data_IF_927910904129
#
_entry.id   IF_927910904129
#
_cell.length_a   1.000
_cell.length_b   1.000
_cell.length_c   1.000
_cell.angle_alpha   90.00
_cell.angle_beta   90.00
_cell.angle_gamma   90.00
#
_symmetry.space_group_name_H-M   'P 1'
#
loop_
_entity.id
_entity.type
_entity.pdbx_description
1 polymer ?
#
# COMPACT_ATOMS: atom_id res chain seq x y z
N UNK A 1 -8.50 -0.60 66.01
CA UNK A 1 -7.69 0.67 65.07
C UNK A 1 -6.74 -0.59 63.96
N UNK A 2 -7.22 -0.69 62.63
CA UNK A 2 -6.49 -0.62 61.49
C UNK A 2 -5.21 -1.51 61.52
N UNK A 3 -5.06 -2.40 60.57
CA UNK A 3 -5.34 -2.17 58.87
C UNK A 3 -4.91 -3.40 58.47
N UNK A 4 -6.11 -4.43 57.96
CA UNK A 4 -5.96 -4.85 55.93
C UNK A 4 -4.70 -5.39 55.49
N UNK A 5 -5.54 -6.57 55.04
CA UNK A 5 -4.77 -7.65 54.31
C UNK A 5 -4.59 -7.01 53.00
N UNK A 6 -3.20 -6.99 52.28
CA UNK A 6 -2.81 -6.24 51.26
C UNK A 6 -3.07 -7.79 50.12
N UNK A 7 -4.30 -7.45 49.27
CA UNK A 7 -4.78 -8.33 48.41
C UNK A 7 -3.76 -7.66 46.83
N UNK A 8 -2.84 -9.22 46.45
CA UNK A 8 -3.32 -8.92 44.48
C UNK A 8 -3.11 -8.05 43.93
N UNK A 9 -1.75 -7.85 42.99
CA UNK A 9 -2.31 -7.36 42.00
C UNK A 9 -0.79 -8.14 40.87
N UNK A 10 -0.72 -8.84 40.64
CA UNK A 10 0.71 -9.65 39.48
C UNK A 10 0.04 -9.08 38.32
N UNK A 11 0.81 -7.72 37.35
CA UNK A 11 0.76 -7.12 36.42
C UNK A 11 0.65 -8.30 35.45
N UNK A 12 -0.38 -8.90 35.13
CA UNK A 12 -0.61 -9.78 33.83
C UNK A 12 -0.43 -8.61 32.78
N UNK A 13 1.05 -8.88 32.05
CA UNK A 13 1.67 -8.44 31.37
C UNK A 13 1.13 -9.17 29.97
N UNK A 14 0.23 -9.29 29.12
CA UNK A 14 -0.81 -9.56 28.57
C UNK A 14 0.17 -9.90 27.01
N UNK A 15 0.88 -10.78 27.04
CA UNK A 15 1.74 -11.17 25.86
C UNK A 15 0.65 -10.84 25.03
N UNK A 16 1.07 -10.01 24.15
CA UNK A 16 0.39 -9.62 23.30
C UNK A 16 0.86 -11.26 21.86
N UNK A 17 0.40 -11.71 21.38
CA UNK A 17 0.65 -12.87 20.33
C UNK A 17 0.33 -12.35 19.00
N UNK A 18 1.12 -11.91 18.49
CA UNK A 18 0.98 -11.16 17.43
C UNK A 18 0.84 -11.95 16.28
N UNK A 19 0.19 -12.44 15.64
CA UNK A 19 0.06 -13.55 14.81
C UNK A 19 0.74 -13.09 13.85
N UNK A 20 2.06 -13.59 13.44
CA UNK A 20 3.73 -13.35 12.27
C UNK A 20 2.98 -13.84 11.89
N UNK A 21 2.17 -13.17 10.77
CA UNK A 21 1.88 -13.64 8.99
C UNK A 21 3.06 -14.17 8.39
N UNK A 22 3.06 -15.17 8.18
CA UNK A 22 4.00 -16.00 7.77
C UNK A 22 4.42 -15.15 6.02
N UNK A 23 5.15 -14.44 5.41
CA UNK A 23 5.12 -13.82 3.86
C UNK A 23 4.75 -14.95 3.15
N UNK A 24 3.90 -14.78 2.25
CA UNK A 24 3.36 -16.02 1.55
C UNK A 24 4.97 -16.18 0.49
N UNK A 25 6.16 -15.23 0.40
CA UNK A 25 7.29 -15.51 -0.63
C UNK A 25 8.13 -14.98 0.60
N UNK A 26 9.15 -15.78 0.40
CA UNK A 26 10.39 -15.20 0.99
C UNK A 26 11.37 -14.10 0.54
N UNK A 27 10.48 -13.26 1.46
CA UNK A 27 11.23 -11.68 1.24
C UNK A 27 12.39 -11.51 1.40
N UNK A 28 13.17 -12.05 2.12
CA UNK A 28 14.84 -12.53 2.02
C UNK A 28 15.23 -12.27 0.64
N UNK A 29 15.10 -13.49 -0.12
CA UNK A 29 15.40 -13.88 -1.99
C UNK A 29 15.06 -12.42 -2.38
N UNK A 30 13.61 -12.20 -2.41
CA UNK A 30 12.61 -10.91 -3.07
C UNK A 30 14.16 -9.72 -2.77
N UNK A 31 14.25 -9.36 -1.64
CA UNK A 31 15.29 -8.03 -1.54
C UNK A 31 16.46 -8.81 -1.78
N UNK A 32 16.75 -9.40 -1.42
CA UNK A 32 18.85 -9.92 -1.90
C UNK A 32 18.57 -9.73 -3.97
N UNK A 33 17.47 -10.35 -4.51
CA UNK A 33 17.54 -10.43 -5.83
C UNK A 33 17.30 -8.60 -6.68
N UNK A 34 16.56 -7.90 -5.59
CA UNK A 34 16.27 -6.50 -5.72
C UNK A 34 17.51 -5.96 -5.68
N UNK A 35 18.07 -5.99 -4.82
CA UNK A 35 19.22 -5.43 -4.56
C UNK A 35 20.47 -5.61 -5.18
N UNK A 36 20.26 -6.84 -6.04
CA UNK A 36 21.80 -7.18 -7.20
C UNK A 36 21.14 -6.80 -8.54
N UNK A 37 19.78 -6.56 -8.72
CA UNK A 37 19.50 -5.42 -9.94
C UNK A 37 19.65 -4.56 -9.99
N UNK A 38 19.90 -3.65 -8.72
CA UNK A 38 20.45 -2.59 -8.64
C UNK A 38 21.72 -1.86 -9.00
N UNK A 39 22.68 -3.29 -8.03
CA UNK A 39 23.74 -2.76 -8.19
C UNK A 39 24.58 -3.31 -9.52
N UNK A 40 24.10 -4.64 -10.27
CA UNK A 40 24.50 -5.26 -11.18
C UNK A 40 23.93 -4.98 -12.45
N UNK A 41 23.89 -3.98 -13.50
CA UNK A 41 23.57 -3.51 -14.47
C UNK A 41 23.57 -5.23 -15.56
N UNK A 42 24.34 -5.60 -15.30
CA UNK A 42 23.96 -6.96 -16.06
C UNK A 42 23.66 -7.97 -15.73
N UNK A 43 23.47 -8.22 -14.65
CA UNK A 43 22.26 -9.15 -13.95
C UNK A 43 20.44 -8.76 -14.33
N UNK A 44 20.59 -7.31 -14.13
CA UNK A 44 18.94 -7.45 -14.67
C UNK A 44 18.81 -7.14 -16.20
N UNK A 45 19.80 -6.54 -17.05
CA UNK A 45 19.93 -7.38 -18.49
C UNK A 45 19.75 -8.41 -18.59
N UNK A 46 20.13 -9.52 -18.47
CA UNK A 46 20.14 -10.66 -18.30
C UNK A 46 19.27 -11.47 -17.69
N UNK A 47 18.27 -10.63 -16.87
CA UNK A 47 17.44 -11.75 -16.67
C UNK A 47 16.18 -10.82 -17.51
N UNK A 48 16.27 -9.70 -18.01
CA UNK A 48 15.25 -9.30 -18.67
C UNK A 48 15.24 -9.99 -19.89
N UNK A 49 16.04 -10.35 -20.45
CA UNK A 49 16.81 -10.80 -21.73
C UNK A 49 15.97 -12.62 -21.89
N UNK A 50 15.90 -13.04 -20.22
CA UNK A 50 15.79 -14.20 -20.11
C UNK A 50 13.98 -14.54 -20.69
N UNK A 51 13.08 -13.26 -20.62
CA UNK A 51 11.64 -13.24 -20.98
C UNK A 51 11.50 -12.85 -22.27
N UNK A 52 12.18 -12.18 -23.26
CA UNK A 52 12.43 -11.48 -23.88
C UNK A 52 11.43 -12.11 -25.17
N UNK A 53 11.70 -13.58 -25.33
CA UNK A 53 10.92 -14.47 -26.39
C UNK A 53 9.16 -14.03 -26.15
N UNK A 54 8.91 -14.13 -24.67
CA UNK A 54 7.36 -13.89 -23.82
C UNK A 54 6.81 -13.38 -24.72
N UNK A 55 5.06 -13.61 -24.98
CA UNK A 55 4.59 -12.84 -25.23
C UNK A 55 3.92 -11.98 -24.86
N UNK A 56 3.70 -10.47 -24.97
CA UNK A 56 3.11 -9.29 -24.05
C UNK A 56 1.64 -8.82 -24.24
N UNK A 57 0.63 -8.43 -23.73
CA UNK A 57 0.75 -8.19 -22.56
C UNK A 57 0.50 -9.25 -21.41
N UNK A 58 1.46 -9.24 -20.26
CA UNK A 58 1.46 -10.19 -19.52
C UNK A 58 1.39 -9.66 -18.23
N UNK A 59 0.75 -10.40 -17.06
CA UNK A 59 0.82 -10.24 -16.02
C UNK A 59 1.88 -10.87 -14.77
N UNK A 60 2.28 -10.48 -13.39
CA UNK A 60 3.12 -11.05 -13.28
C UNK A 60 3.08 -12.71 -13.08
N UNK A 61 2.23 -13.68 -12.75
CA UNK A 61 1.84 -14.93 -12.54
C UNK A 61 2.37 -15.49 -14.01
N UNK A 62 1.87 -15.17 -14.87
CA UNK A 62 2.09 -15.33 -16.28
C UNK A 62 4.03 -15.29 -16.74
N UNK A 63 4.14 -14.18 -16.19
CA UNK A 63 5.99 -13.78 -16.45
C UNK A 63 6.79 -15.00 -15.69
N UNK A 64 6.33 -15.38 -13.91
CA UNK A 64 6.81 -16.23 -13.03
C UNK A 64 6.59 -17.18 -13.72
N UNK A 65 5.41 -18.12 -14.40
CA UNK A 65 5.05 -20.00 -14.79
C UNK A 65 6.00 -19.79 -15.97
N UNK A 66 6.28 -18.03 -17.18
CA UNK A 66 7.05 -18.59 -18.04
C UNK A 66 8.62 -19.05 -17.77
N UNK A 67 9.38 -18.17 -16.55
CA UNK A 67 10.36 -18.14 -16.26
C UNK A 67 10.85 -19.37 -15.52
N UNK A 68 9.76 -20.04 -14.43
CA UNK A 68 9.94 -21.82 -14.37
C UNK A 68 10.50 -22.56 -14.95
N UNK A 69 9.64 -22.44 -16.66
CA UNK A 69 9.89 -23.41 -17.39
C UNK A 69 11.24 -23.33 -18.11
N UNK A 70 12.02 -21.80 -18.23
CA UNK A 70 12.98 -21.64 -19.07
C UNK A 70 14.61 -21.27 -18.31
N UNK A 71 14.29 -21.35 -16.84
CA UNK A 71 15.52 -21.51 -15.86
C UNK A 71 15.21 -21.77 -14.68
N UNK A 72 16.19 -22.46 -13.89
CA UNK A 72 16.28 -22.67 -12.43
C UNK A 72 16.94 -21.55 -11.47
N UNK A 73 17.01 -19.98 -12.25
CA UNK A 73 18.07 -18.86 -11.46
C UNK A 73 16.78 -19.07 -10.54
N UNK A 74 16.91 -19.39 -9.31
CA UNK A 74 16.25 -18.57 -8.09
C UNK A 74 16.63 -16.74 -7.85
N UNK A 75 17.35 -16.63 -8.07
CA UNK A 75 17.86 -14.58 -8.02
C UNK A 75 17.06 -14.27 -9.57
N UNK A 76 17.03 -14.57 -10.17
CA UNK A 76 16.11 -14.26 -11.85
C UNK A 76 14.83 -14.66 -11.09
N UNK A 77 14.10 -15.66 -10.67
CA UNK A 77 13.00 -16.03 -10.13
C UNK A 77 12.60 -14.72 -9.47
N UNK A 78 13.34 -14.75 -8.20
CA UNK A 78 12.32 -13.90 -6.84
C UNK A 78 12.68 -12.14 -7.23
N UNK A 79 13.46 -11.77 -8.16
CA UNK A 79 13.52 -10.49 -9.08
C UNK A 79 11.94 -10.03 -9.61
N UNK A 80 11.66 -11.40 -10.19
CA UNK A 80 10.21 -10.58 -10.66
C UNK A 80 9.35 -11.03 -9.57
N UNK A 81 9.27 -11.88 -9.02
CA UNK A 81 8.26 -11.93 -8.02
C UNK A 81 8.26 -10.84 -7.00
N UNK A 82 9.30 -9.96 -7.40
CA UNK A 82 9.13 -7.98 -7.00
C UNK A 82 7.75 -7.74 -7.41
N UNK A 83 7.46 -7.91 -8.85
CA UNK A 83 6.69 -7.23 -9.56
C UNK A 83 5.52 -7.10 -8.54
N UNK A 84 4.55 -6.07 -9.09
CA UNK A 84 3.01 -5.78 -8.69
C UNK A 84 2.31 -7.17 -9.15
N UNK A 85 1.22 -7.36 -8.54
CA UNK A 85 0.87 -8.94 -9.11
C UNK A 85 -1.13 -8.30 -9.82
N UNK A 86 -1.30 -7.14 -10.08
CA UNK A 86 -2.67 -6.04 -10.37
C UNK A 86 -2.22 -5.58 -11.27
N UNK A 87 -0.62 -4.88 -11.76
CA UNK A 87 -0.67 -4.56 -12.84
C UNK A 87 -0.35 -5.65 -13.98
N UNK A 88 -0.53 -5.43 -15.34
CA UNK A 88 -0.33 -5.51 -16.49
C UNK A 88 0.88 -5.23 -17.32
N UNK A 89 1.75 -6.21 -17.43
CA UNK A 89 3.11 -5.30 -18.23
C UNK A 89 3.13 -5.26 -19.49
N UNK A 90 2.78 -4.60 -20.17
CA UNK A 90 3.00 -3.88 -21.87
C UNK A 90 4.17 -4.44 -22.60
N UNK A 91 5.18 -4.17 -22.38
CA UNK A 91 6.35 -4.64 -22.52
C UNK A 91 7.57 -5.28 -21.67
N UNK A 92 8.99 -5.17 -22.16
CA UNK A 92 10.33 -5.12 -20.93
C UNK A 92 10.42 -3.58 -20.42
N UNK A 93 9.98 -2.87 -21.68
CA UNK A 93 10.12 -1.38 -20.79
C UNK A 93 9.55 -1.00 -19.66
N UNK A 94 8.23 -1.26 -19.31
CA UNK A 94 7.51 -1.42 -18.30
C UNK A 94 7.95 -2.24 -16.99
N UNK A 95 8.04 -3.63 -17.52
CA UNK A 95 9.10 -4.37 -16.49
C UNK A 95 9.83 -3.43 -15.83
N UNK A 96 10.97 -3.22 -16.60
CA UNK A 96 12.78 -2.89 -15.90
C UNK A 96 12.21 -1.20 -15.78
N UNK A 97 11.10 -0.48 -16.00
CA UNK A 97 10.96 0.79 -15.49
C UNK A 97 10.05 0.58 -13.87
N UNK A 98 9.47 -0.69 -13.72
CA UNK A 98 8.88 -0.87 -12.59
C UNK A 98 9.73 -1.80 -11.48
N UNK A 99 10.74 -2.50 -12.16
CA UNK A 99 12.04 -2.83 -11.25
C UNK A 99 12.61 -1.70 -10.67
N UNK A 100 13.06 -1.06 -11.17
CA UNK A 100 13.76 0.40 -11.22
C UNK A 100 12.37 1.35 -10.27
N UNK A 101 11.89 1.35 -10.18
CA UNK A 101 10.76 2.46 -9.19
C UNK A 101 11.04 1.59 -7.90
N UNK A 102 11.24 0.35 -7.39
CA UNK A 102 11.32 -0.11 -6.38
C UNK A 102 12.77 0.28 -5.44
N UNK A 103 13.69 1.09 -6.00
CA UNK A 103 14.78 1.80 -5.71
C UNK A 103 14.93 2.92 -4.74
N UNK A 104 15.18 2.38 -3.48
CA UNK A 104 14.91 3.31 -2.27
C UNK A 104 15.74 4.44 -2.43
N UNK A 105 17.13 4.72 -3.36
CA UNK A 105 17.34 6.19 -3.63
C UNK A 105 16.76 6.96 -4.27
N UNK A 106 15.55 6.12 -5.63
CA UNK A 106 14.85 6.73 -6.28
C UNK A 106 13.60 7.36 -5.64
N UNK A 107 12.96 6.40 -4.87
CA UNK A 107 12.46 6.82 -3.91
C UNK A 107 12.52 7.82 -2.81
N UNK A 108 13.62 8.25 -2.35
CA UNK A 108 13.69 9.19 -1.52
C UNK A 108 14.07 10.35 -2.41
N UNK A 109 14.38 10.52 -3.41
CA UNK A 109 14.20 11.66 -4.29
C UNK A 109 12.98 11.95 -4.66
N UNK A 110 11.70 11.22 -4.89
CA UNK A 110 10.74 11.61 -5.00
C UNK A 110 9.38 11.74 -3.28
N UNK A 111 10.60 11.55 -2.23
CA UNK A 111 9.44 11.75 -0.78
C UNK A 111 9.82 13.24 -0.67
N UNK A 112 8.30 13.92 0.03
CA UNK A 112 8.69 15.28 0.14
C UNK A 112 9.39 15.57 1.83
N UNK A 113 10.27 16.02 1.65
CA UNK A 113 11.23 16.01 2.94
C UNK A 113 10.58 16.64 3.96
N UNK A 114 10.95 15.74 5.24
CA UNK A 114 10.45 16.38 6.62
C UNK A 114 10.73 17.51 6.84
N UNK A 115 11.13 18.24 6.19
CA UNK A 115 10.78 19.62 6.82
C UNK A 115 9.40 20.43 5.44
N UNK A 116 9.43 19.81 4.18
CA UNK A 116 7.84 20.09 3.93
C UNK A 116 6.72 19.15 4.30
N UNK A 117 7.25 18.24 5.12
CA UNK A 117 6.26 17.71 5.75
C UNK A 117 5.92 18.04 7.26
N UNK A 118 6.77 18.64 7.91
CA UNK A 118 6.51 19.62 9.26
C UNK A 118 5.79 21.25 8.58
N UNK A 119 6.06 21.59 7.83
CA UNK A 119 5.34 22.91 7.12
C UNK A 119 4.51 22.88 5.69
N UNK A 120 3.72 21.90 5.64
CA UNK A 120 3.26 21.74 4.34
C UNK A 120 2.85 22.96 4.01
N UNK A 121 2.93 23.76 2.95
CA UNK A 121 2.66 24.76 2.07
C UNK A 121 1.12 24.57 1.90
N UNK A 122 0.44 24.30 2.84
CA UNK A 122 -0.68 24.21 2.42
C UNK A 122 -2.08 25.64 2.27
N UNK A 123 -2.39 25.54 1.29
CA UNK A 123 -3.57 27.30 1.69
C UNK A 123 -4.27 26.94 2.78
N UNK A 124 -4.02 27.15 4.32
CA UNK A 124 -5.03 26.91 5.26
C UNK A 124 -5.85 28.40 5.17
N UNK A 125 -7.42 28.29 4.57
CA UNK A 125 -8.16 29.29 3.89
C UNK A 125 -8.56 29.42 5.43
N UNK A 126 -8.67 30.46 5.67
CA UNK A 126 -9.58 31.00 7.33
C UNK A 126 -10.79 30.85 6.89
N UNK A 127 -10.95 29.45 7.52
CA UNK A 127 -12.97 29.21 7.30
C UNK A 127 -13.60 29.85 8.55
N UNK A 128 -14.36 31.02 8.08
CA UNK A 128 -15.81 31.52 8.97
C UNK A 128 -16.89 30.37 8.91
N UNK A 129 -17.64 30.29 9.89
CA UNK A 129 -18.08 29.31 9.97
C UNK A 129 -19.75 29.18 8.85
N UNK A 130 -19.85 30.22 8.37
CA UNK A 130 -21.00 30.68 7.45
C UNK A 130 -20.50 31.17 5.55
N UNK A 131 -19.06 30.08 5.71
CA UNK A 131 -18.80 30.18 4.14
C UNK A 131 -19.40 28.34 3.34
N UNK A 132 -19.65 28.52 2.88
CA UNK A 132 -20.31 26.92 1.88
C UNK A 132 -18.88 26.39 1.82
N UNK A 133 -18.50 25.05 1.48
CA UNK A 133 -17.63 24.55 0.83
C UNK A 133 -17.43 24.64 -0.19
N UNK A 134 -17.95 25.52 -1.65
CA UNK A 134 -17.82 26.50 -2.30
C UNK A 134 -16.77 27.35 -2.53
N UNK A 135 -16.40 28.07 -1.10
CA UNK A 135 -15.43 28.85 -1.06
C UNK A 135 -14.06 28.49 -0.71
N UNK A 136 -14.63 27.10 -0.30
CA UNK A 136 -12.82 26.84 1.06
C UNK A 136 -12.30 26.02 -0.17
N UNK A 137 -12.64 25.05 -1.46
CA UNK A 137 -12.37 24.03 -2.09
C UNK A 137 -11.99 24.02 -3.61
N UNK A 138 -13.07 25.15 -3.99
CA UNK A 138 -12.39 25.18 -5.45
C UNK A 138 -10.87 26.21 -5.80
N UNK A 139 -10.34 25.80 -6.81
CA UNK A 139 -9.63 26.38 -7.48
C UNK A 139 -10.16 27.49 -8.38
N UNK A 140 -10.78 27.62 -9.12
CA UNK A 140 -11.91 28.21 -9.64
C UNK A 140 -13.58 28.17 -9.86
N UNK A 141 -14.07 29.07 -9.58
CA UNK A 141 -15.68 28.84 -9.71
C UNK A 141 -16.56 27.92 -10.79
N UNK A 142 -15.44 28.32 -11.88
CA UNK A 142 -16.08 27.72 -13.20
C UNK A 142 -15.91 26.29 -13.31
N UNK A 143 -15.48 25.54 -12.61
CA UNK A 143 -14.72 24.27 -12.35
C UNK A 143 -15.78 23.19 -11.98
N UNK A 144 -16.81 24.32 -10.97
CA UNK A 144 -18.11 23.79 -9.65
C UNK A 144 -19.22 22.74 -11.15
N UNK A 145 -19.20 21.72 -11.17
CA UNK A 145 -19.96 20.62 -11.14
C UNK A 145 -21.62 20.43 -11.03
N UNK A 146 -22.34 21.12 -11.46
CA UNK A 146 -23.94 21.57 -10.96
C UNK A 146 -24.81 20.44 -10.73
N UNK A 147 -23.84 19.35 -11.24
CA UNK A 147 -25.46 18.20 -11.03
C UNK A 147 -24.93 17.30 -9.75
N UNK A 148 -24.09 17.56 -8.62
CA UNK A 148 -24.07 17.07 -7.74
C UNK A 148 -24.45 17.86 -6.35
N UNK A 149 -25.33 17.49 -5.58
CA UNK A 149 -25.43 18.04 -4.59
C UNK A 149 -24.78 17.70 -3.39
N UNK A 150 -24.92 18.49 -2.31
CA UNK A 150 -23.64 18.81 -1.48
C UNK A 150 -23.76 17.61 -0.76
N UNK A 151 -23.74 16.78 0.17
CA UNK A 151 -23.78 15.80 0.84
C UNK A 151 -23.53 16.37 2.42
N UNK A 152 -24.09 16.61 3.04
CA UNK A 152 -23.64 16.89 4.54
C UNK A 152 -23.05 15.91 5.36
N UNK A 153 -22.00 16.21 5.90
CA UNK A 153 -21.17 15.01 6.82
C UNK A 153 -21.73 13.94 7.45
N UNK A 154 -23.06 14.79 7.87
CA UNK A 154 -23.84 14.21 8.74
C UNK A 154 -25.15 13.03 8.26
N UNK A 155 -25.20 13.25 6.50
CA UNK A 155 -26.02 12.38 6.14
C UNK A 155 -25.09 10.99 5.54
N UNK A 156 -24.17 10.73 5.76
CA UNK A 156 -23.48 9.38 5.53
C UNK A 156 -23.43 8.71 6.84
N UNK A 157 -24.65 7.96 6.61
CA UNK A 157 -25.05 6.88 7.74
C UNK A 157 -23.94 5.50 8.21
N UNK A 158 -23.44 6.45 9.38
CA UNK A 158 -22.43 5.23 10.10
C UNK A 158 -22.13 3.94 9.94
N UNK A 159 -22.26 3.19 9.52
CA UNK A 159 -22.70 1.54 9.70
C UNK A 159 -21.16 1.48 10.90
N UNK A 160 -21.12 0.66 11.72
CA UNK A 160 -20.74 0.09 12.46
C UNK A 160 -20.55 -1.10 12.89
N UNK A 161 -19.59 -1.71 12.78
CA UNK A 161 -18.94 -3.21 13.32
C UNK A 161 -19.71 -3.43 14.64
N UNK A 162 -20.16 -4.93 14.54
CA UNK A 162 -20.56 -5.35 15.93
C UNK A 162 -19.38 -6.00 16.81
N UNK A 163 -18.72 -6.45 16.11
CA UNK A 163 -17.38 -7.36 16.50
C UNK A 163 -16.25 -5.86 16.57
N UNK A 164 -15.94 -5.31 16.65
CA UNK A 164 -14.74 -4.10 17.31
C UNK A 164 -14.81 -2.67 17.07
N UNK A 165 -16.25 -2.53 16.86
CA UNK A 165 -16.91 -1.22 17.21
C UNK A 165 -16.45 -0.03 15.94
N UNK A 166 -16.12 -0.79 15.27
CA UNK A 166 -15.40 0.52 13.65
C UNK A 166 -16.87 0.79 13.20
N UNK A 167 -15.84 1.80 12.94
CA UNK A 167 -17.52 3.11 12.16
C UNK A 167 -16.58 3.13 10.41
N UNK A 168 -17.74 2.96 9.83
CA UNK A 168 -17.81 2.93 8.00
C UNK A 168 -18.58 3.92 7.42
N UNK A 169 -18.19 4.60 6.94
CA UNK A 169 -18.92 5.50 5.97
C UNK A 169 -19.97 4.72 5.06
N UNK A 170 -19.43 3.51 4.44
CA UNK A 170 -20.36 2.41 3.04
C UNK A 170 -20.78 1.44 3.79
N UNK A 171 -22.02 0.88 3.63
CA UNK A 171 -22.20 -0.88 3.54
C UNK A 171 -20.79 -1.33 3.61
N UNK A 172 -20.54 -1.41 2.37
CA UNK A 172 -19.89 -2.45 1.53
C UNK A 172 -18.62 -2.29 2.34
N UNK A 173 -17.60 -1.28 3.15
CA UNK A 173 -16.62 -1.42 3.51
C UNK A 173 -16.84 -2.49 4.90
N UNK A 174 -18.10 -2.06 5.20
CA UNK A 174 -18.42 -2.67 6.58
C UNK A 174 -18.66 -4.19 6.42
N UNK A 175 -18.60 -4.61 5.23
CA UNK A 175 -19.20 -5.91 4.79
C UNK A 175 -17.69 -6.23 4.42
N UNK A 176 -16.99 -5.71 3.59
CA UNK A 176 -15.34 -6.35 3.38
C UNK A 176 -14.35 -6.40 5.11
N UNK A 177 -15.16 -5.68 5.93
CA UNK A 177 -14.23 -5.55 6.90
C UNK A 177 -14.63 -6.35 7.97
N UNK A 178 -16.18 -7.01 7.98
CA UNK A 178 -16.55 -8.10 8.27
C UNK A 178 -15.93 -9.66 7.50
N UNK A 179 -15.88 -9.67 6.29
CA UNK A 179 -15.45 -10.73 5.78
C UNK A 179 -13.48 -11.24 6.64
N UNK A 180 -13.11 -9.78 6.44
CA UNK A 180 -11.61 -9.98 6.63
C UNK A 180 -11.38 -10.99 7.92
N UNK A 181 -12.61 -9.81 9.05
CA UNK A 181 -12.63 -10.37 10.43
C UNK A 181 -13.18 -11.75 10.60
N UNK A 182 -13.69 -11.89 10.07
CA UNK A 182 -14.60 -13.50 10.02
C UNK A 182 -13.50 -14.97 9.13
N UNK A 183 -13.13 -14.26 8.78
CA UNK A 183 -11.87 -15.45 7.88
C UNK A 183 -12.44 -16.25 6.55
#
# INVERSE_FOLDING_TARGET
MKSVDISNKEANKGIIRTSRHKPMFDTASINRAVERAIKDAKFLNDALESIKLMKFPAYKNDIIRYLKNITNDEDTISLFQSLDGYIQYNDLYHIRKSIEQNIPEKKLENQISNQKRQDPDVRIRETRSNKSIKEKEAVNLSEERKDYPEVTPTAMSVFTCSMCGKHFQNQDDLVHHRRFESG
#
